data_IF_975574480014
#
_entry.id   IF_975574480014
#
_cell.length_a   1.000
_cell.length_b   1.000
_cell.length_c   1.000
_cell.angle_alpha   90.00
_cell.angle_beta   90.00
_cell.angle_gamma   90.00
#
_symmetry.space_group_name_H-M   'P 1'
#
loop_
_entity.id
_entity.type
_entity.pdbx_description
1 polymer ?
#
# COMPACT_ATOMS: atom_id res chain seq x y z
N UNK A 1 1.39 -1.56 19.32
CA UNK A 1 1.76 -1.71 17.93
C UNK A 1 1.38 -2.83 17.36
N UNK A 2 0.45 -2.60 16.33
CA UNK A 2 0.13 -3.50 15.41
C UNK A 2 0.87 -4.60 14.97
N UNK A 3 0.58 -5.83 14.80
CA UNK A 3 1.31 -6.82 14.35
C UNK A 3 2.00 -6.68 13.10
N UNK A 4 1.07 -6.08 11.92
CA UNK A 4 1.76 -5.92 10.36
C UNK A 4 2.94 -4.96 10.92
N UNK A 5 2.78 -3.42 11.81
CA UNK A 5 3.95 -2.68 12.37
C UNK A 5 4.94 -3.40 12.35
N UNK A 6 5.19 -4.63 13.25
CA UNK A 6 6.52 -5.35 13.88
C UNK A 6 6.77 -5.97 12.66
N UNK A 7 6.08 -6.32 12.29
CA UNK A 7 6.79 -7.58 10.77
C UNK A 7 7.42 -6.49 9.81
N UNK A 8 6.53 -5.07 9.26
CA UNK A 8 7.56 -4.43 8.05
C UNK A 8 8.81 -3.87 9.27
N UNK A 9 8.64 -3.21 10.30
CA UNK A 9 9.65 -3.15 11.13
C UNK A 9 10.98 -4.54 11.28
N UNK A 10 10.90 -5.27 11.51
CA UNK A 10 11.54 -6.46 11.41
C UNK A 10 12.15 -6.99 10.04
N UNK A 11 11.54 -6.74 8.99
CA UNK A 11 11.47 -6.78 7.86
C UNK A 11 12.99 -5.32 6.93
N UNK A 12 12.33 -4.41 7.49
CA UNK A 12 13.53 -3.39 7.27
C UNK A 12 14.44 -3.46 7.81
N UNK A 13 14.58 -3.83 9.27
CA UNK A 13 16.26 -4.48 9.64
C UNK A 13 16.88 -5.43 9.24
N UNK A 14 15.93 -6.18 8.30
CA UNK A 14 16.41 -7.60 8.02
C UNK A 14 16.57 -8.56 8.56
N UNK A 15 15.43 -9.15 9.91
CA UNK A 15 15.28 -9.69 10.38
C UNK A 15 13.86 -10.82 10.39
N UNK A 16 13.61 -10.31 9.37
CA UNK A 16 12.45 -10.61 8.30
C UNK A 16 12.50 -11.08 7.26
N UNK A 17 12.03 -12.29 6.97
CA UNK A 17 11.51 -12.01 4.94
C UNK A 17 10.26 -11.60 4.58
N UNK A 18 10.06 -11.35 2.95
CA UNK A 18 9.54 -11.07 2.17
C UNK A 18 8.28 -12.01 2.67
N UNK A 19 8.40 -13.48 2.75
CA UNK A 19 7.96 -14.80 2.86
C UNK A 19 6.57 -14.43 3.55
N UNK A 20 7.16 -14.03 5.37
CA UNK A 20 6.17 -13.73 6.39
C UNK A 20 5.37 -12.53 6.17
N UNK A 21 5.74 -11.45 5.44
CA UNK A 21 4.68 -10.24 4.90
C UNK A 21 3.86 -10.72 4.17
N UNK A 22 4.16 -11.79 2.95
CA UNK A 22 3.24 -12.62 2.49
C UNK A 22 2.49 -13.25 3.48
N UNK A 23 2.77 -14.21 4.38
CA UNK A 23 2.32 -15.33 5.24
C UNK A 23 1.19 -14.08 5.63
N UNK A 24 1.14 -13.06 6.16
CA UNK A 24 0.47 -12.21 7.27
C UNK A 24 -0.87 -11.64 6.61
N UNK A 25 -1.19 -12.05 5.26
CA UNK A 25 -1.69 -11.40 3.90
C UNK A 25 -3.11 -12.08 3.80
N UNK A 26 -4.10 -12.77 4.91
CA UNK A 26 -5.03 -13.30 4.42
C UNK A 26 -6.08 -12.54 3.97
N UNK A 27 -6.41 -11.83 3.94
CA UNK A 27 -7.69 -10.83 3.51
C UNK A 27 -7.29 -9.35 3.29
N UNK A 28 -8.31 -8.40 2.34
CA UNK A 28 -8.28 -7.47 1.95
C UNK A 28 -7.58 -6.18 3.07
N UNK A 29 -8.21 -6.34 4.25
CA UNK A 29 -7.74 -5.42 5.51
C UNK A 29 -5.95 -5.09 5.79
N UNK A 30 -6.06 -6.94 5.91
CA UNK A 30 -4.71 -7.31 6.19
C UNK A 30 -3.91 -6.76 5.14
N UNK A 31 -4.29 -6.75 4.24
CA UNK A 31 -3.04 -6.28 3.17
C UNK A 31 -2.82 -4.90 3.29
N UNK A 32 -4.11 -3.96 3.09
CA UNK A 32 -4.47 -2.60 3.40
C UNK A 32 -3.29 -2.12 4.60
N UNK A 33 -3.45 -2.73 5.87
CA UNK A 33 -3.08 -2.22 6.69
C UNK A 33 -1.60 -2.72 6.60
N UNK A 34 -0.92 -3.45 6.12
CA UNK A 34 0.21 -4.08 6.40
C UNK A 34 0.88 -2.99 4.82
N UNK A 35 0.44 -2.76 3.66
CA UNK A 35 0.75 -1.57 3.03
C UNK A 35 1.00 -0.33 3.64
N UNK A 36 0.07 -0.07 4.09
CA UNK A 36 0.05 1.54 5.17
C UNK A 36 0.88 1.41 5.93
N UNK A 37 1.61 0.58 6.41
CA UNK A 37 2.88 0.40 7.51
C UNK A 37 4.18 0.44 6.54
N UNK A 38 4.12 -0.37 5.42
CA UNK A 38 4.97 -0.33 4.63
C UNK A 38 5.48 0.65 4.05
N UNK A 39 4.33 1.94 3.69
CA UNK A 39 4.39 2.55 2.86
C UNK A 39 4.73 3.97 3.94
N UNK A 40 4.69 3.85 5.17
CA UNK A 40 4.63 5.02 6.59
C UNK A 40 6.27 4.79 6.80
N UNK A 41 6.44 3.46 7.18
CA UNK A 41 8.07 3.19 7.55
C UNK A 41 9.15 2.65 6.71
N UNK A 42 9.16 2.22 6.07
CA UNK A 42 9.85 2.20 4.47
C UNK A 42 9.83 3.56 3.31
N UNK A 43 8.61 3.24 2.98
CA UNK A 43 8.16 4.82 1.83
C UNK A 43 8.16 3.84 1.09
N UNK A 44 6.91 4.55 -0.15
CA UNK A 44 6.07 3.80 -0.93
C UNK A 44 6.55 3.72 -1.97
N UNK A 45 8.04 3.75 -2.17
CA UNK A 45 9.08 3.39 -3.25
C UNK A 45 9.33 2.73 -3.00
N UNK A 46 9.23 1.71 -1.42
CA UNK A 46 9.79 0.61 -1.60
C UNK A 46 9.93 -0.62 -2.24
N UNK A 47 10.98 -1.27 -2.31
CA UNK A 47 11.12 -2.66 -2.85
C UNK A 47 10.32 -3.64 -2.21
N UNK A 48 9.34 -3.25 -0.50
CA UNK A 48 8.68 -4.12 -0.63
C UNK A 48 7.30 -3.83 -0.60
N UNK A 49 7.08 -2.45 -0.73
CA UNK A 49 5.73 -1.51 -1.66
C UNK A 49 5.57 -2.42 -3.38
N UNK A 50 6.38 -2.72 -3.93
CA UNK A 50 6.46 -2.68 -5.37
C UNK A 50 6.24 -4.47 -5.63
N UNK A 51 7.17 -5.13 -4.34
CA UNK A 51 6.91 -7.09 -4.37
C UNK A 51 5.24 -6.71 -3.73
N UNK A 52 4.88 -6.68 -3.09
CA UNK A 52 3.60 -6.69 -2.04
C UNK A 52 2.69 -6.34 -3.34
N UNK A 53 2.71 -5.21 -3.99
CA UNK A 53 1.75 -5.31 -5.56
C UNK A 53 1.94 -6.01 -6.52
N UNK A 54 3.26 -6.42 -6.57
CA UNK A 54 3.24 -7.91 -7.82
C UNK A 54 2.34 -9.02 -7.15
N UNK A 55 2.64 -9.48 -5.68
CA UNK A 55 2.13 -10.34 -5.58
C UNK A 55 0.79 -10.47 -5.01
N UNK A 56 0.25 -9.34 -4.58
CA UNK A 56 -1.49 -8.94 -4.77
C UNK A 56 -2.18 -8.09 -5.71
N UNK A 57 -2.21 -8.49 -6.63
CA UNK A 57 -1.96 -7.25 -7.37
C UNK A 57 -4.01 -6.45 -7.64
N UNK A 58 -4.63 -7.99 -7.11
CA UNK A 58 -5.93 -7.73 -7.25
C UNK A 58 -6.39 -6.48 -5.62
N UNK A 59 -5.85 -6.85 -4.72
CA UNK A 59 -5.83 -6.62 -3.35
C UNK A 59 -4.82 -4.95 -3.58
N UNK A 60 -3.85 -4.82 -4.46
CA UNK A 60 -3.41 -3.66 -4.64
C UNK A 60 -3.92 -2.44 -4.94
N UNK A 61 -4.19 -3.39 -6.30
CA UNK A 61 -5.97 -2.86 -7.30
C UNK A 61 -6.72 -1.79 -6.52
N UNK A 62 -7.29 -2.69 -5.37
CA UNK A 62 -8.96 -1.83 -4.39
C UNK A 62 -8.12 -1.11 -3.56
N UNK A 63 -7.15 -1.13 -3.12
CA UNK A 63 -6.11 -0.34 -1.91
C UNK A 63 -5.59 0.68 -2.30
N UNK A 64 -4.91 0.52 -4.21
CA UNK A 64 -4.85 1.80 -4.65
C UNK A 64 -6.05 2.96 -4.57
N UNK A 65 -7.07 2.11 -5.09
CA UNK A 65 -8.37 3.36 -5.56
C UNK A 65 -8.81 3.34 -4.45
N UNK A 66 -8.38 3.15 -3.03
CA UNK A 66 -9.19 3.60 -2.10
C UNK A 66 -8.25 4.68 -1.22
N UNK A 67 -7.03 4.69 -1.93
CA UNK A 67 -5.84 5.57 -1.23
C UNK A 67 -5.06 6.51 -2.26
N UNK A 68 -5.87 6.48 -3.55
CA UNK A 68 -5.45 7.62 -4.94
C UNK A 68 -4.44 6.79 -5.41
N UNK A 69 -3.68 6.26 -4.73
CA UNK A 69 -2.21 6.07 -5.13
C UNK A 69 -2.59 5.48 -6.75
N UNK A 70 -3.83 5.01 -7.57
CA UNK A 70 -3.86 4.30 -8.63
C UNK A 70 -4.63 5.53 -9.68
N UNK A 71 -3.56 6.57 -10.28
CA UNK A 71 -3.92 7.19 -10.97
C UNK A 71 -4.03 6.41 -12.61
N UNK A 72 -5.32 6.34 -12.55
CA UNK A 72 -5.61 5.92 -14.36
C UNK A 72 -5.51 7.14 -14.87
N UNK A 73 -4.57 7.40 -14.96
CA UNK A 73 -4.05 8.10 -16.37
C UNK A 73 -4.46 7.12 -17.44
N UNK A 74 -6.22 6.98 -18.07
CA UNK A 74 -5.93 6.40 -18.97
C UNK A 74 -7.37 6.20 -19.61
N UNK A 75 -8.42 7.39 -19.29
CA UNK A 75 -9.36 7.69 -20.09
C UNK A 75 -10.49 7.90 -19.05
N UNK A 76 -10.30 9.76 -19.32
CA UNK A 76 -12.25 10.83 -18.96
C UNK A 76 -12.86 10.20 -18.21
N UNK A 77 -12.65 12.23 -17.55
CA UNK A 77 -13.53 13.22 -17.45
C UNK A 77 -13.09 14.17 -15.91
N UNK A 78 -12.48 15.25 -16.11
CA UNK A 78 -12.87 16.53 -16.44
C UNK A 78 -13.74 16.58 -15.71
N UNK A 79 -13.84 16.66 -14.15
CA UNK A 79 -14.00 17.90 -13.11
C UNK A 79 -12.88 18.69 -12.25
N UNK A 80 -12.26 19.99 -12.62
CA UNK A 80 -12.89 20.89 -12.38
C UNK A 80 -12.53 21.39 -10.93
N UNK A 81 -11.54 22.22 -10.65
CA UNK A 81 -10.94 22.49 -9.34
C UNK A 81 -11.95 24.00 -9.51
N UNK A 82 -12.68 24.44 -7.98
CA UNK A 82 -13.22 25.93 -7.67
C UNK A 82 -13.01 25.91 -6.77
N UNK A 83 -12.02 27.10 -6.36
CA UNK A 83 -12.58 28.86 -6.30
C UNK A 83 -13.19 28.96 -5.15
N UNK A 84 -13.15 29.45 -3.99
CA UNK A 84 -13.16 31.06 -4.37
C UNK A 84 -14.44 31.59 -3.94
N UNK A 85 -15.07 31.60 -3.13
CA UNK A 85 -15.89 32.53 -2.71
C UNK A 85 -15.90 33.25 -1.50
N UNK A 86 -15.73 34.74 -1.23
CA UNK A 86 -16.06 35.77 -1.62
C UNK A 86 -16.65 36.57 -0.59
#
# INVERSE_FOLDING_TARGET
MSEAADLVRKYGEGQSQFDELVGFVKCQECFSTLMGEITEQLGNESDAAGRMASQFPEMFKTYARATGLYNDEGNGEEEGGDGGEG
#
